data_IF_557936415280
#
_entry.id   IF_557936415280
#
_cell.length_a   1.000
_cell.length_b   1.000
_cell.length_c   1.000
_cell.angle_alpha   90.00
_cell.angle_beta   90.00
_cell.angle_gamma   90.00
#
_symmetry.space_group_name_H-M   'P 1'
#
loop_
_entity.id
_entity.type
_entity.pdbx_description
1 polymer ?
#
# COMPACT_ATOMS: atom_id res chain seq x y z
N UNK A 1 -15.22 0.23 -12.36
CA UNK A 1 -14.28 0.57 -12.90
C UNK A 1 -13.59 -1.17 -12.72
N UNK A 2 -13.44 -1.72 -14.49
CA UNK A 2 -12.56 -2.66 -14.60
C UNK A 2 -11.12 -2.69 -13.87
N UNK A 3 -10.15 -3.56 -13.53
CA UNK A 3 -9.17 -3.89 -13.40
C UNK A 3 -8.17 -3.81 -14.67
N UNK A 4 -8.10 -2.33 -14.88
CA UNK A 4 -7.22 -2.56 -16.26
C UNK A 4 -5.65 -2.93 -16.12
N UNK A 5 -4.99 -3.19 -14.79
CA UNK A 5 -4.02 -3.75 -14.51
C UNK A 5 -3.76 -5.13 -14.76
N UNK A 6 -5.06 -5.84 -14.56
CA UNK A 6 -4.78 -7.29 -14.49
C UNK A 6 -4.46 -7.74 -16.15
N UNK A 7 -4.47 -7.12 -17.08
CA UNK A 7 -4.20 -7.19 -18.16
C UNK A 7 -2.94 -7.29 -18.84
N UNK A 8 -2.46 -6.05 -18.17
CA UNK A 8 -0.51 -6.29 -17.63
C UNK A 8 -0.03 -6.52 -17.06
N UNK A 9 -1.10 -7.29 -15.76
CA UNK A 9 -0.21 -8.25 -14.71
C UNK A 9 0.34 -9.96 -15.71
N UNK A 10 1.52 -10.23 -15.06
CA UNK A 10 1.62 -11.73 -15.38
C UNK A 10 0.28 -12.58 -15.42
N UNK A 11 -0.99 -12.22 -14.48
CA UNK A 11 -1.62 -13.08 -14.34
C UNK A 11 -3.35 -12.75 -15.31
N UNK A 12 -3.51 -12.14 -16.32
CA UNK A 12 -4.33 -11.72 -17.25
C UNK A 12 -5.33 -12.25 -17.23
N UNK A 13 -5.49 -13.80 -17.34
CA UNK A 13 -6.81 -14.82 -17.28
C UNK A 13 -6.61 -15.45 -16.05
N UNK A 14 -6.12 -14.82 -14.45
CA UNK A 14 -6.88 -14.88 -13.36
C UNK A 14 -8.34 -14.42 -13.42
N UNK A 15 -9.23 -15.72 -12.93
CA UNK A 15 -10.60 -15.28 -13.32
C UNK A 15 -10.75 -14.33 -11.37
N UNK A 16 -11.88 -13.32 -11.97
CA UNK A 16 -12.26 -12.78 -10.85
C UNK A 16 -13.14 -13.25 -9.64
N UNK A 17 -13.09 -13.98 -8.65
CA UNK A 17 -13.78 -13.88 -7.78
C UNK A 17 -14.77 -12.70 -7.26
N UNK A 18 -13.46 -11.92 -5.91
CA UNK A 18 -13.99 -10.90 -5.18
C UNK A 18 -13.53 -9.67 -5.84
N UNK A 19 -14.41 -8.32 -5.91
CA UNK A 19 -13.55 -7.26 -6.15
C UNK A 19 -14.35 -6.26 -4.54
N UNK A 20 -13.11 -5.96 -4.56
CA UNK A 20 -12.60 -5.19 -2.91
C UNK A 20 -12.59 -3.58 -3.09
N UNK A 21 -12.83 -2.59 -3.06
CA UNK A 21 -12.48 -1.39 -2.71
C UNK A 21 -11.89 -0.85 -1.72
N UNK A 22 -11.71 -1.35 -0.90
CA UNK A 22 -11.51 -0.92 0.53
C UNK A 22 -9.94 -1.47 0.73
N UNK A 23 -9.16 -1.34 0.97
CA UNK A 23 -7.94 -1.43 1.26
C UNK A 23 -7.30 -2.34 2.08
N UNK A 24 -8.11 -2.17 3.30
CA UNK A 24 -8.02 -3.40 4.78
C UNK A 24 -8.83 -4.69 4.40
N UNK A 25 -10.11 -4.35 3.68
CA UNK A 25 -10.69 -5.61 3.59
C UNK A 25 -10.15 -6.44 2.15
N UNK A 26 -9.28 -5.60 1.46
CA UNK A 26 -8.67 -6.05 0.68
C UNK A 26 -7.34 -7.06 1.18
N UNK A 27 -6.34 -6.52 2.15
CA UNK A 27 -5.50 -7.04 2.51
C UNK A 27 -5.59 -8.12 3.67
N UNK A 28 -6.76 -7.89 4.32
CA UNK A 28 -7.34 -8.89 5.26
C UNK A 28 -7.87 -10.46 4.35
N UNK A 29 -8.72 -9.88 3.13
CA UNK A 29 -8.75 -11.17 2.12
C UNK A 29 -7.83 -11.88 1.89
N UNK A 30 -6.33 -11.33 1.54
CA UNK A 30 -4.95 -11.90 0.88
C UNK A 30 -4.56 -12.91 1.97
N UNK A 31 -4.74 -11.88 3.73
CA UNK A 31 -3.71 -13.01 4.64
C UNK A 31 -4.53 -13.63 4.93
N UNK A 32 -6.34 -14.44 4.50
CA UNK A 32 -7.20 -15.45 4.86
C UNK A 32 -6.95 -15.99 4.08
N UNK A 33 -5.93 -15.85 2.71
CA UNK A 33 -5.76 -16.99 1.42
C UNK A 33 -6.98 -17.20 0.56
N UNK A 34 -7.90 -15.64 0.44
CA UNK A 34 -8.54 -15.83 -0.76
C UNK A 34 -8.26 -16.00 -1.94
N UNK A 35 -7.35 -15.45 -2.10
CA UNK A 35 -6.63 -15.54 -3.56
C UNK A 35 -5.61 -14.67 -3.74
N UNK A 36 -5.10 -14.27 -5.10
CA UNK A 36 -4.05 -13.58 -5.30
C UNK A 36 -4.72 -12.23 -5.52
N UNK A 37 -4.07 -10.63 -5.32
CA UNK A 37 -4.18 -9.77 -5.45
C UNK A 37 -3.27 -8.41 -5.10
N UNK A 38 -3.08 -7.18 -5.42
CA UNK A 38 -2.61 -5.98 -5.15
C UNK A 38 -2.56 -5.64 -3.68
N UNK A 39 -1.35 -5.99 -3.26
CA UNK A 39 -1.25 -5.19 -1.73
C UNK A 39 -0.71 -4.11 -1.72
N UNK A 40 -0.96 -2.72 -1.19
CA UNK A 40 0.15 -2.35 -0.91
C UNK A 40 1.44 -2.57 0.24
N UNK A 41 2.76 -2.33 -0.14
CA UNK A 41 3.56 -2.86 0.40
C UNK A 41 4.05 -2.74 1.65
N UNK A 42 3.37 -1.48 2.37
CA UNK A 42 3.84 -1.19 3.89
C UNK A 42 2.69 -2.24 4.62
N UNK A 43 1.48 -2.84 3.93
CA UNK A 43 0.85 -3.16 4.97
C UNK A 43 1.38 -4.88 4.57
N UNK A 44 1.56 -5.40 3.01
CA UNK A 44 1.98 -6.89 2.52
C UNK A 44 2.91 -7.51 2.69
N UNK A 45 4.09 -6.44 3.06
CA UNK A 45 5.58 -6.94 2.89
C UNK A 45 5.87 -7.34 4.65
N UNK A 46 5.25 -6.96 5.73
CA UNK A 46 5.28 -6.99 7.05
C UNK A 46 5.08 -8.27 7.12
N UNK A 47 3.66 -9.10 6.64
CA UNK A 47 2.79 -10.22 6.68
C UNK A 47 3.63 -11.58 6.46
N UNK A 48 3.91 -12.30 7.35
CA UNK A 48 4.76 -13.56 7.08
C UNK A 48 3.69 -14.94 6.23
N UNK A 49 2.76 -14.44 6.33
CA UNK A 49 2.04 -15.55 5.62
C UNK A 49 1.46 -15.10 4.18
N UNK A 50 2.07 -14.07 3.66
CA UNK A 50 1.97 -13.44 2.33
C UNK A 50 2.99 -14.10 1.95
N UNK A 51 3.18 -14.13 0.41
CA UNK A 51 4.46 -14.18 -0.56
C UNK A 51 4.32 -13.16 -1.64
N UNK A 52 5.01 -12.33 -2.44
CA UNK A 52 5.38 -11.86 -3.64
C UNK A 52 5.40 -12.76 -4.83
N UNK A 53 4.27 -12.81 -5.82
CA UNK A 53 3.76 -13.55 -6.88
C UNK A 53 5.24 -13.30 -8.03
N UNK A 54 5.78 -12.37 -7.61
CA UNK A 54 6.13 -11.37 -8.88
C UNK A 54 7.52 -10.80 -8.58
N UNK A 55 8.95 -11.09 -9.48
CA UNK A 55 9.90 -9.99 -9.05
C UNK A 55 10.30 -9.07 -10.04
N UNK A 56 8.66 -8.71 -10.51
CA UNK A 56 8.94 -7.19 -10.90
C UNK A 56 8.54 -6.22 -9.47
N UNK A 57 9.58 -4.95 -9.95
CA UNK A 57 9.45 -3.86 -9.00
C UNK A 57 8.10 -3.37 -9.18
N UNK A 58 7.84 -2.72 -7.19
CA UNK A 58 6.46 -1.96 -7.19
C UNK A 58 5.81 -1.05 -8.28
N UNK A 59 4.79 -1.06 -8.72
CA UNK A 59 4.69 -0.16 -9.23
C UNK A 59 3.91 0.92 -8.25
N UNK A 60 4.38 2.05 -8.45
CA UNK A 60 4.42 3.32 -7.73
C UNK A 60 2.25 3.68 -8.26
N UNK A 61 1.46 3.22 -7.01
CA UNK A 61 0.12 3.52 -7.65
C UNK A 61 -0.36 4.69 -6.32
N UNK A 62 -0.17 5.32 -5.54
CA UNK A 62 -0.52 7.15 -5.09
C UNK A 62 0.88 6.98 -4.08
N UNK A 63 0.83 8.62 -3.62
CA UNK A 63 1.27 9.12 -2.65
C UNK A 63 0.98 9.46 -1.42
N UNK A 64 1.79 9.10 -0.55
CA UNK A 64 1.34 9.34 0.64
C UNK A 64 1.65 10.87 1.12
N UNK A 65 0.41 11.88 1.79
CA UNK A 65 0.71 13.17 2.25
C UNK A 65 0.16 13.34 3.77
N UNK A 66 1.02 14.25 3.95
CA UNK A 66 0.67 15.06 4.99
C UNK A 66 0.06 16.03 5.24
N UNK A 67 -1.22 16.35 5.14
CA UNK A 67 -2.19 17.08 5.32
C UNK A 67 -2.83 18.11 6.33
N UNK A 68 -2.21 19.23 6.39
CA UNK A 68 -3.39 20.07 7.60
C UNK A 68 -4.10 21.04 6.68
N UNK A 69 -5.21 21.73 6.99
CA UNK A 69 -6.16 22.65 6.57
C UNK A 69 -4.97 24.10 6.27
N UNK A 70 -5.38 24.84 4.92
CA UNK A 70 -4.34 25.78 5.14
C UNK A 70 -3.90 27.15 5.92
N UNK A 71 -5.38 27.29 6.75
CA UNK A 71 -5.27 28.60 7.85
C UNK A 71 -4.85 27.86 8.68
N UNK A 72 -4.54 26.49 9.19
CA UNK A 72 -4.36 26.11 10.43
C UNK A 72 -2.67 25.19 10.47
N UNK A 73 -2.10 25.22 9.36
CA UNK A 73 -0.56 24.40 9.12
C UNK A 73 0.66 25.49 9.62
N UNK A 74 0.26 26.67 10.29
CA UNK A 74 1.23 27.12 10.70
C UNK A 74 1.25 27.49 12.10
N UNK A 75 -0.14 26.94 12.79
CA UNK A 75 -0.62 26.77 14.35
C UNK A 75 0.97 25.86 14.92
N UNK A 76 1.61 26.29 15.67
CA UNK A 76 2.83 25.72 16.21
C UNK A 76 2.09 23.85 16.47
N UNK A 77 1.56 23.95 17.19
CA UNK A 77 0.84 22.29 17.68
C UNK A 77 0.85 20.99 16.53
N UNK A 78 -0.06 22.28 15.39
CA UNK A 78 0.01 21.41 14.02
C UNK A 78 0.56 21.13 13.40
N UNK A 79 1.84 22.13 13.12
CA UNK A 79 3.16 21.74 12.70
C UNK A 79 3.88 20.95 13.39
N UNK A 80 4.30 21.36 14.83
CA UNK A 80 5.12 19.88 15.33
C UNK A 80 4.16 18.40 15.35
N UNK A 81 2.91 18.20 15.09
CA UNK A 81 2.51 16.84 14.88
C UNK A 81 2.84 16.44 13.50
N UNK A 82 2.25 17.31 12.61
CA UNK A 82 2.73 17.26 10.87
C UNK A 82 4.44 16.58 10.95
N UNK A 83 4.98 17.34 11.64
CA UNK A 83 6.53 17.29 11.36
C UNK A 83 7.07 15.69 11.57
N UNK A 84 6.20 15.46 13.31
CA UNK A 84 6.23 13.97 13.63
C UNK A 84 5.91 13.02 12.97
N UNK A 85 4.81 13.13 12.28
CA UNK A 85 3.98 12.04 11.51
C UNK A 85 4.76 12.13 10.39
N UNK A 86 5.39 13.61 9.63
CA UNK A 86 6.68 13.24 8.27
C UNK A 86 7.80 12.13 8.44
N UNK A 87 8.24 12.93 9.82
CA UNK A 87 9.66 12.15 10.00
C UNK A 87 9.31 10.60 10.42
N UNK A 88 7.91 10.19 10.95
CA UNK A 88 7.95 8.72 11.28
C UNK A 88 7.71 7.90 9.78
N UNK A 89 7.09 9.03 9.09
CA UNK A 89 6.99 8.33 7.22
C UNK A 89 8.24 8.14 6.54
N UNK A 90 9.15 9.23 6.97
CA UNK A 90 10.17 9.26 6.14
C UNK A 90 11.22 7.83 6.99
N UNK A 91 11.19 7.68 8.13
CA UNK A 91 12.21 6.78 8.96
C UNK A 91 11.54 5.27 8.34
N UNK A 92 10.48 5.14 7.50
CA UNK A 92 9.77 4.05 7.05
C UNK A 92 9.64 3.86 5.31
N UNK A 93 10.71 5.40 4.60
CA UNK A 93 10.58 5.46 3.20
C UNK A 93 10.72 3.87 2.43
N UNK A 94 11.75 3.14 2.89
CA UNK A 94 11.91 1.47 2.15
C UNK A 94 10.67 1.01 1.94
N UNK A 95 10.27 0.84 3.50
CA UNK A 95 8.91 -0.06 3.26
C UNK A 95 7.58 0.55 2.80
N UNK A 96 7.78 1.88 2.87
CA UNK A 96 6.58 2.46 2.28
C UNK A 96 6.91 2.58 0.53
N UNK A 97 7.62 2.47 -0.16
CA UNK A 97 8.67 2.12 -1.55
C UNK A 97 8.51 0.87 -2.24
N UNK A 98 7.85 -0.17 -0.94
CA UNK A 98 7.88 -1.58 -1.38
C UNK A 98 9.52 -2.33 -1.60
N UNK A 99 10.54 -1.87 -0.97
CA UNK A 99 11.91 -2.32 -0.73
C UNK A 99 12.17 -3.17 0.40
N UNK A 100 10.87 -3.44 0.76
CA UNK A 100 11.14 -4.37 1.85
C UNK A 100 11.19 -5.46 1.61
N UNK A 101 11.68 -6.86 2.07
CA UNK A 101 11.72 -8.74 1.36
C UNK A 101 10.67 -8.78 2.27
N UNK A 102 9.65 -9.88 1.45
CA UNK A 102 9.53 -10.65 1.92
C UNK A 102 10.38 -12.03 1.51
N UNK A 103 10.29 -12.62 3.04
CA UNK A 103 11.54 -14.04 2.75
C UNK A 103 10.74 -14.98 2.60
#
# INVERSE_FOLDING_TARGET
>A
MWPDWLDSSPFPHAPIGLRIDDITARHRALCLGLGLGRGACFMADPEPNLVRLTQEKPVRQQDIWVLAHPDLRHTPRIRAVADFVYDALAAKADLVNGKGVLT
#
